data_IF_919870546265
#
_entry.id   IF_919870546265
#
_cell.length_a   1.000
_cell.length_b   1.000
_cell.length_c   1.000
_cell.angle_alpha   90.00
_cell.angle_beta   90.00
_cell.angle_gamma   90.00
#
_symmetry.space_group_name_H-M   'P 1'
#
loop_
_entity.id
_entity.type
_entity.pdbx_description
1 polymer ?
#
# COMPACT_ATOMS: atom_id res chain seq x y z
N UNK A 1 -4.14 2.59 -13.27
CA UNK A 1 -2.55 2.99 -12.80
C UNK A 1 -2.24 1.50 -12.24
N UNK A 2 -0.74 1.99 -12.26
CA UNK A 2 0.16 0.47 -11.69
C UNK A 2 -0.10 0.58 -10.08
N UNK A 3 -0.21 -0.60 -9.60
CA UNK A 3 -0.12 -0.95 -8.17
C UNK A 3 1.21 -0.57 -7.37
N UNK A 4 1.93 -0.78 -8.26
CA UNK A 4 2.96 -0.89 -7.44
C UNK A 4 3.45 0.76 -7.77
N UNK A 5 3.06 1.75 -8.10
CA UNK A 5 3.13 3.17 -8.09
C UNK A 5 2.94 4.09 -6.82
N UNK A 6 1.81 3.11 -6.79
CA UNK A 6 1.76 3.62 -4.96
C UNK A 6 2.45 3.26 -3.92
N UNK A 7 3.45 1.70 -4.34
CA UNK A 7 4.17 1.80 -3.23
C UNK A 7 5.45 2.93 -3.06
N UNK A 8 5.94 2.59 -4.39
CA UNK A 8 6.43 3.91 -5.10
C UNK A 8 6.34 5.32 -4.35
N UNK A 9 4.93 5.69 -4.49
CA UNK A 9 4.60 7.18 -4.19
C UNK A 9 4.77 6.79 -2.51
N UNK A 10 4.60 5.74 -1.56
CA UNK A 10 4.30 5.36 0.12
C UNK A 10 5.97 5.84 -0.04
N UNK A 11 6.46 5.30 -0.02
CA UNK A 11 8.05 5.11 0.23
C UNK A 11 8.90 6.73 0.22
N UNK A 12 8.33 7.32 -1.31
CA UNK A 12 8.98 8.68 -1.70
C UNK A 12 8.24 9.85 -0.48
N UNK A 13 6.99 9.58 -0.16
CA UNK A 13 6.06 10.44 0.74
C UNK A 13 6.40 10.80 1.80
N UNK A 14 6.76 12.48 1.74
CA UNK A 14 6.91 13.20 3.25
C UNK A 14 6.19 12.83 4.71
N UNK A 15 4.86 12.66 4.12
CA UNK A 15 3.78 12.69 4.69
C UNK A 15 3.62 11.63 5.85
N UNK A 16 4.43 10.73 4.96
CA UNK A 16 4.69 9.26 5.88
C UNK A 16 5.98 9.02 6.81
N UNK A 17 5.39 8.72 8.36
CA UNK A 17 6.89 9.10 9.36
C UNK A 17 7.87 7.78 8.86
N UNK A 18 8.94 8.06 9.49
CA UNK A 18 9.90 7.06 8.80
C UNK A 18 9.79 5.48 9.46
N UNK A 19 9.03 5.36 10.72
CA UNK A 19 8.77 4.07 11.39
C UNK A 19 7.80 3.72 10.48
N UNK A 20 6.92 4.33 9.77
CA UNK A 20 5.73 3.52 8.93
C UNK A 20 6.24 3.05 7.58
N UNK A 21 7.38 3.78 7.15
CA UNK A 21 7.95 3.25 5.99
C UNK A 21 8.90 1.84 6.15
N UNK A 22 9.28 1.87 7.15
CA UNK A 22 10.25 0.42 7.59
C UNK A 22 9.29 -0.56 7.29
N UNK A 23 8.09 -0.71 7.98
CA UNK A 23 7.02 -2.09 7.54
C UNK A 23 7.06 -2.10 6.16
N UNK A 24 7.93 -1.56 5.18
CA UNK A 24 7.44 -1.56 3.91
C UNK A 24 9.02 -2.30 2.73
N UNK A 25 9.58 -1.49 3.61
CA UNK A 25 11.19 -1.34 3.36
C UNK A 25 11.49 -2.65 3.48
N UNK A 26 11.33 -3.37 4.47
CA UNK A 26 11.44 -4.64 5.54
C UNK A 26 11.07 -5.44 4.44
N UNK A 27 10.15 -6.06 4.09
CA UNK A 27 9.28 -6.67 2.83
C UNK A 27 9.94 -6.87 1.73
N UNK A 28 10.24 -5.68 1.15
CA UNK A 28 10.80 -5.85 -0.01
C UNK A 28 12.03 -6.06 -0.52
N UNK A 29 12.96 -5.64 0.65
CA UNK A 29 14.49 -6.14 1.08
C UNK A 29 14.63 -7.90 1.45
N UNK A 30 13.45 -8.19 1.94
CA UNK A 30 13.00 -9.53 1.76
C UNK A 30 13.06 -10.46 0.88
N UNK A 31 12.16 -9.53 -0.14
CA UNK A 31 11.62 -10.45 -1.27
C UNK A 31 13.07 -10.29 -2.41
N UNK A 32 13.83 -9.11 -2.35
CA UNK A 32 14.82 -9.42 -2.93
C UNK A 32 16.20 -9.85 -2.88
N UNK A 33 16.26 -10.70 -1.39
CA UNK A 33 17.80 -10.99 -0.75
C UNK A 33 17.01 -11.92 0.72
N UNK A 34 15.89 -13.39 0.07
CA UNK A 34 15.65 -14.32 1.26
C UNK A 34 16.56 -14.63 1.68
N UNK A 35 17.89 -14.87 0.96
CA UNK A 35 18.87 -16.10 1.62
C UNK A 35 19.65 -15.65 2.58
N UNK A 36 19.66 -14.76 2.97
CA UNK A 36 20.60 -14.15 4.07
C UNK A 36 20.13 -14.26 6.06
N UNK A 37 18.78 -14.67 5.88
CA UNK A 37 18.47 -14.58 7.64
C UNK A 37 17.96 -16.02 8.25
N UNK A 38 17.74 -16.83 7.27
CA UNK A 38 17.38 -18.13 8.12
C UNK A 38 18.59 -19.12 7.49
N UNK A 39 19.37 -19.20 8.30
CA UNK A 39 20.08 -20.72 7.70
C UNK A 39 19.78 -21.71 8.10
N UNK A 40 19.50 -22.51 6.96
CA UNK A 40 18.32 -23.61 6.45
C UNK A 40 18.69 -24.97 7.38
N UNK A 41 17.48 -25.63 8.52
CA UNK A 41 17.81 -26.15 8.98
C UNK A 41 16.59 -27.24 8.46
N UNK A 42 16.40 -28.75 7.47
CA UNK A 42 15.93 -29.28 7.40
C UNK A 42 14.77 -29.11 6.24
N UNK A 43 15.35 -29.69 4.87
CA UNK A 43 14.57 -30.52 4.04
C UNK A 43 12.94 -29.97 3.70
N UNK A 44 12.73 -29.08 2.61
CA UNK A 44 11.49 -28.77 2.21
C UNK A 44 10.50 -28.02 2.55
N UNK A 45 10.49 -27.89 3.47
CA UNK A 45 9.48 -27.04 4.12
C UNK A 45 10.01 -25.00 3.69
N UNK A 46 11.13 -24.95 3.57
CA UNK A 46 11.80 -23.45 3.01
C UNK A 46 10.34 -22.51 2.00
N UNK A 47 10.24 -23.87 1.21
CA UNK A 47 9.15 -22.69 -0.13
C UNK A 47 8.44 -22.85 0.83
N UNK A 48 7.27 -23.05 1.22
CA UNK A 48 5.85 -23.09 1.95
C UNK A 48 5.90 -21.77 3.14
N UNK A 49 7.09 -22.05 3.76
CA UNK A 49 7.13 -20.55 4.60
C UNK A 49 7.92 -19.40 3.57
N UNK A 50 8.37 -19.22 2.72
CA UNK A 50 8.72 -18.18 1.41
C UNK A 50 7.16 -17.84 1.31
N UNK A 51 6.38 -18.52 0.73
CA UNK A 51 5.30 -18.11 -0.11
C UNK A 51 4.03 -17.41 1.14
N UNK A 52 3.90 -17.76 2.34
CA UNK A 52 3.09 -17.73 3.36
C UNK A 52 3.97 -16.42 3.84
N UNK A 53 4.81 -16.36 3.51
CA UNK A 53 5.56 -15.01 4.10
C UNK A 53 5.51 -13.73 3.22
N UNK A 54 5.78 -13.90 1.74
CA UNK A 54 5.33 -12.88 1.00
C UNK A 54 4.41 -12.59 1.12
N UNK A 55 3.15 -13.29 1.25
CA UNK A 55 1.84 -13.21 1.28
C UNK A 55 1.27 -12.42 2.22
N UNK A 56 1.89 -12.60 3.16
CA UNK A 56 1.98 -11.97 4.85
C UNK A 56 2.23 -10.34 4.37
N UNK A 57 3.46 -10.53 3.96
CA UNK A 57 4.48 -8.99 3.87
C UNK A 57 3.37 -8.34 2.71
N UNK A 58 2.99 -8.37 1.60
CA UNK A 58 1.86 -8.05 0.86
C UNK A 58 0.79 -7.76 1.67
N UNK A 59 0.22 -8.24 2.08
CA UNK A 59 -0.98 -8.16 3.28
C UNK A 59 -0.71 -6.61 4.06
N UNK A 60 0.23 -6.41 4.80
CA UNK A 60 1.27 -5.50 5.06
C UNK A 60 1.31 -4.10 4.98
N UNK A 61 1.70 -4.25 3.66
CA UNK A 61 2.15 -3.17 2.43
C UNK A 61 0.64 -2.90 2.16
N UNK A 62 -0.36 -3.80 1.93
CA UNK A 62 -1.23 -3.18 1.06
C UNK A 62 -2.24 -2.71 2.35
N UNK A 63 -2.38 -2.82 3.50
CA UNK A 63 -2.94 -2.15 4.53
C UNK A 63 -2.33 -0.71 4.75
N UNK A 64 -0.74 -0.59 4.69
CA UNK A 64 -0.43 0.64 5.39
C UNK A 64 -0.75 1.38 4.03
N UNK A 65 -0.62 1.02 2.76
CA UNK A 65 -1.22 2.11 1.37
C UNK A 65 -2.51 2.30 1.76
N UNK A 66 -3.70 1.53 2.09
CA UNK A 66 -4.71 1.77 2.07
C UNK A 66 -4.93 2.37 3.62
N UNK A 67 -4.24 2.51 4.35
CA UNK A 67 -4.22 3.43 5.59
C UNK A 67 -3.88 4.94 5.19
N UNK A 68 -2.87 4.90 4.51
CA UNK A 68 -2.71 5.91 3.79
C UNK A 68 -3.28 7.04 2.52
N UNK A 69 -3.78 6.61 1.45
CA UNK A 69 -4.28 7.07 0.36
C UNK A 69 -5.92 6.39 0.61
N UNK A 70 -6.26 5.50 1.02
CA UNK A 70 -7.64 5.12 0.83
C UNK A 70 -8.13 5.05 2.13
N UNK A 71 -8.22 5.13 3.54
CA UNK A 71 -8.55 5.36 4.59
C UNK A 71 -9.20 6.36 5.13
N UNK A 72 -9.59 7.73 3.74
CA UNK A 72 -10.60 8.45 4.17
C UNK A 72 -11.80 7.70 4.06
N UNK A 73 -11.91 6.62 4.00
CA UNK A 73 -13.50 6.06 3.04
C UNK A 73 -14.43 5.41 4.25
N UNK A 74 -14.11 5.74 5.25
CA UNK A 74 -15.39 5.49 6.56
C UNK A 74 -15.47 7.09 7.15
N UNK A 75 -15.76 8.08 6.44
CA UNK A 75 -16.63 9.54 6.11
C UNK A 75 -16.63 9.44 4.45
N UNK A 76 -17.19 8.88 3.48
CA UNK A 76 -18.76 9.47 3.26
C UNK A 76 -19.39 8.31 2.39
N UNK A 77 -20.75 7.57 3.12
CA UNK A 77 -21.73 7.00 1.78
C UNK A 77 -21.91 7.73 0.68
N UNK A 78 -22.06 8.94 0.74
CA UNK A 78 -23.21 10.16 -0.10
C UNK A 78 -22.25 10.97 -0.65
N UNK A 79 -20.98 11.22 -1.36
CA UNK A 79 -20.25 12.02 -1.93
C UNK A 79 -19.89 11.17 -3.31
N UNK A 80 -20.33 11.72 -4.35
CA UNK A 80 -20.25 11.51 -5.61
C UNK A 80 -18.99 12.61 -6.51
N UNK A 81 -18.22 12.09 -6.30
CA UNK A 81 -17.26 13.09 -6.94
C UNK A 81 -16.97 12.70 -8.80
N UNK A 82 -17.01 13.57 -9.41
CA UNK A 82 -17.38 13.59 -10.78
C UNK A 82 -18.63 14.02 -11.67
N UNK A 83 -19.34 14.97 -10.89
CA UNK A 83 -20.88 15.47 -11.12
C UNK A 83 -20.15 16.60 -12.32
N UNK A 84 -20.08 16.55 -13.07
CA UNK A 84 -20.14 17.94 -14.14
C UNK A 84 -21.35 18.68 -14.17
N UNK A 85 -21.39 20.16 -13.50
CA UNK A 85 -22.29 21.05 -12.76
C UNK A 85 -22.39 22.12 -14.01
N UNK A 86 -23.30 22.84 -14.76
CA UNK A 86 -23.09 23.76 -15.87
C UNK A 86 -23.85 24.60 -15.25
N UNK A 87 -23.44 26.07 -14.50
CA UNK A 87 -23.84 27.03 -13.82
C UNK A 87 -24.36 27.77 -15.05
N UNK A 88 -25.75 27.86 -15.01
CA UNK A 88 -26.52 28.97 -15.20
C UNK A 88 -26.70 29.94 -14.07
N UNK A 89 -25.55 30.67 -15.17
CA UNK A 89 -26.24 32.05 -13.98
C UNK A 89 -27.27 33.22 -14.58
N UNK A 90 -28.28 33.01 -14.09
CA UNK A 90 -29.29 33.86 -13.99
C UNK A 90 -29.33 35.20 -13.60
N UNK A 91 -29.31 35.54 -15.35
CA UNK A 91 -29.03 37.10 -15.30
C UNK A 91 -30.22 38.15 -14.03
N UNK A 92 -29.08 38.32 -12.84
CA UNK A 92 -29.73 39.24 -12.12
C UNK A 92 -30.43 40.91 -13.06
N UNK A 93 -31.63 40.67 -12.69
CA UNK A 93 -32.71 41.99 -13.33
C UNK A 93 -32.85 43.14 -12.88
#
# INVERSE_FOLDING_TARGET
MGRILFIIKFLFDKNVPLREKWWVVIPIIYILSPADLIPEPILGFGIVDDLVMIGFLLTIVHDKIKKYYFDNSNEDKDIVENVEYEIDKDEEK
#
